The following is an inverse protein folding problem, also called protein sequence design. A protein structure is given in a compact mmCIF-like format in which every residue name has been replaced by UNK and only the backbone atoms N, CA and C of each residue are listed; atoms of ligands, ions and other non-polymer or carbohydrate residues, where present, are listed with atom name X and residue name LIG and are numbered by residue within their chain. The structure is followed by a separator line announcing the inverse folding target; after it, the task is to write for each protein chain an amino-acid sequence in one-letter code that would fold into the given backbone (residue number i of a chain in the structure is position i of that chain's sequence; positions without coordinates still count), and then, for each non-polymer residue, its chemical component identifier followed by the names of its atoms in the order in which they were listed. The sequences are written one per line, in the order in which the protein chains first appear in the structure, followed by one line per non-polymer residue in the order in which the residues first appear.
data_IF_590427810889
#
_entry.id   IF_590427810889
#
_cell.length_a   1.000
_cell.length_b   1.000
_cell.length_c   1.000
_cell.angle_alpha   90.00
_cell.angle_beta   90.00
_cell.angle_gamma   90.00
#
_symmetry.space_group_name_H-M   'P 1'
#
loop_
_entity.id
_entity.type
_entity.pdbx_description
1 polymer ?
#
# COMPACT_ATOMS: atom_id res chain seq x y z
N UNK A 1 5.89 23.09 -32.60
CA UNK A 1 6.77 23.11 -31.41
C UNK A 1 6.62 21.95 -30.21
N UNK A 2 6.53 20.65 -30.67
CA UNK A 2 6.31 19.81 -29.53
C UNK A 2 7.48 20.29 -27.88
N UNK A 3 7.12 21.24 -27.07
CA UNK A 3 7.89 21.47 -26.16
C UNK A 3 8.16 19.91 -25.24
N UNK A 4 9.10 19.31 -25.41
CA UNK A 4 9.38 18.16 -24.93
C UNK A 4 10.64 18.86 -23.55
N UNK A 5 9.25 18.73 -22.62
CA UNK A 5 9.76 18.53 -21.14
C UNK A 5 10.52 17.36 -20.81
N UNK A 6 11.63 17.36 -21.19
CA UNK A 6 12.41 16.36 -20.10
C UNK A 6 12.67 16.41 -19.36
N UNK A 7 11.64 15.61 -18.33
CA UNK A 7 11.69 15.60 -17.05
C UNK A 7 12.92 14.47 -16.55
N UNK A 8 13.77 15.66 -15.89
CA UNK A 8 15.18 15.04 -15.36
C UNK A 8 13.98 14.27 -14.22
N UNK A 9 14.43 12.79 -14.31
CA UNK A 9 14.06 12.17 -12.96
C UNK A 9 15.22 12.79 -11.64
N UNK A 10 15.13 13.58 -11.15
CA UNK A 10 15.86 13.92 -9.88
C UNK A 10 16.09 12.68 -9.12
N UNK A 11 17.27 12.28 -8.49
CA UNK A 11 17.91 10.83 -7.79
C UNK A 11 16.76 10.91 -6.74
N UNK A 12 15.88 11.44 -5.98
CA UNK A 12 14.95 11.20 -5.16
C UNK A 12 13.45 11.61 -5.42
N UNK A 13 13.18 11.18 -7.00
CA UNK A 13 11.46 10.84 -7.58
C UNK A 13 11.20 9.89 -6.65
N UNK A 14 9.93 10.32 -5.67
CA UNK A 14 9.26 9.59 -5.18
C UNK A 14 7.79 8.94 -5.82
N UNK A 15 7.59 8.07 -5.68
CA UNK A 15 5.99 7.55 -5.94
C UNK A 15 5.39 8.25 -6.07
N UNK A 16 4.76 9.16 -4.91
CA UNK A 16 4.23 10.53 -5.18
C UNK A 16 4.05 11.28 -6.37
N UNK A 17 5.25 11.51 -7.00
CA UNK A 17 5.72 12.49 -7.94
C UNK A 17 5.26 11.87 -9.33
N UNK A 18 5.39 10.74 -9.23
CA UNK A 18 4.81 10.01 -10.72
C UNK A 18 3.41 10.11 -11.02
N UNK A 19 2.38 9.77 -9.35
CA UNK A 19 1.15 9.90 -9.85
C UNK A 19 0.01 11.08 -10.35
N UNK A 20 -1.01 10.89 -10.78
CA UNK A 20 -2.39 12.11 -10.51
C UNK A 20 -2.56 12.18 -9.58
N UNK A 21 -2.66 13.49 -8.99
CA UNK A 21 -3.42 14.02 -7.72
C UNK A 21 -4.68 14.21 -7.79
N UNK A 22 -5.21 14.17 -9.11
CA UNK A 22 -6.67 14.04 -9.57
C UNK A 22 -6.96 12.36 -9.15
N UNK A 23 -6.75 11.44 -8.97
CA UNK A 23 -7.08 10.22 -9.01
C UNK A 23 -7.68 9.72 -8.07
N UNK A 24 -8.79 9.44 -7.81
CA UNK A 24 -9.37 9.01 -6.69
C UNK A 24 -8.61 8.33 -5.56
N UNK A 25 -7.74 7.38 -5.61
CA UNK A 25 -6.96 6.44 -4.41
C UNK A 25 -6.67 6.98 -4.11
N UNK A 26 -4.91 8.47 -4.96
CA UNK A 26 -4.63 9.20 -4.52
C UNK A 26 -5.33 10.23 -3.35
N UNK A 27 -5.90 10.64 -3.65
CA UNK A 27 -7.20 11.32 -2.72
C UNK A 27 -7.25 10.79 -1.46
N UNK A 28 -8.17 9.31 -1.76
CA UNK A 28 -8.50 8.78 -0.37
C UNK A 28 -7.03 8.10 0.50
N UNK A 29 -6.59 7.39 -0.20
CA UNK A 29 -5.10 7.26 0.60
C UNK A 29 -4.65 8.91 1.71
N UNK A 30 -4.61 9.87 0.95
CA UNK A 30 -4.27 10.91 1.94
C UNK A 30 -5.26 11.61 2.87
N UNK A 31 -6.40 10.87 2.48
CA UNK A 31 -7.40 11.69 3.31
C UNK A 31 -7.92 10.51 4.67
N UNK A 32 -7.15 9.02 4.02
CA UNK A 32 -7.33 8.23 5.51
C UNK A 32 -6.27 8.90 7.01
N UNK A 33 -6.54 8.50 8.05
CA UNK A 33 -6.03 9.01 9.44
C UNK A 33 -5.57 7.39 9.66
N UNK A 34 -4.27 7.20 8.78
CA UNK A 34 -3.21 6.47 9.10
C UNK A 34 -2.47 6.05 10.91
N UNK A 35 -2.44 6.54 10.65
CA UNK A 35 -1.70 6.94 12.38
C UNK A 35 -2.85 6.20 13.27
N UNK A 36 -4.29 6.10 13.22
CA UNK A 36 -5.24 5.73 13.77
C UNK A 36 -4.87 3.89 13.95
N UNK A 37 -4.65 3.49 12.68
CA UNK A 37 -4.34 1.77 12.69
C UNK A 37 -3.19 1.27 12.96
N UNK A 38 -2.06 2.58 12.71
CA UNK A 38 -0.83 2.15 13.93
C UNK A 38 -0.91 2.35 15.29
N UNK A 39 -1.73 3.03 15.67
CA UNK A 39 -1.85 3.17 17.24
C UNK A 39 -2.56 2.00 17.36
N UNK A 40 -3.51 1.58 16.63
CA UNK A 40 -4.70 0.45 17.25
C UNK A 40 -3.76 -0.59 16.87
N UNK A 41 -3.40 -0.94 16.03
CA UNK A 41 -2.85 -2.29 15.63
C UNK A 41 -1.70 -2.87 15.65
N UNK A 42 -0.22 -1.43 16.51
CA UNK A 42 0.67 -2.17 16.69
C UNK A 42 1.22 -2.58 18.29
N UNK A 43 0.13 -2.45 19.44
CA UNK A 43 0.16 -3.53 20.61
C UNK A 43 0.19 -4.60 20.09
N UNK A 44 -0.40 -5.55 19.09
CA UNK A 44 -0.85 -6.55 18.37
C UNK A 44 0.89 -7.13 18.28
N UNK A 45 1.51 -5.98 17.75
CA UNK A 45 2.85 -6.79 17.39
C UNK A 45 3.95 -6.85 18.51
N UNK A 46 4.55 -8.03 18.21
CA UNK A 46 6.00 -8.49 19.20
C UNK A 46 6.95 -7.32 18.99
N UNK A 47 7.22 -6.05 19.52
CA UNK A 47 8.44 -5.68 19.62
C UNK A 47 9.84 -6.08 19.72
N UNK A 48 10.10 -7.17 20.45
CA UNK A 48 11.23 -8.14 20.82
C UNK A 48 11.28 -9.82 19.90
N UNK A 49 10.49 -9.81 19.08
CA UNK A 49 10.92 -11.12 18.70
C UNK A 49 9.85 -11.62 17.66
N UNK A 50 10.69 -12.62 16.53
CA UNK A 50 10.29 -13.19 15.24
C UNK A 50 10.59 -12.23 14.26
N UNK A 51 10.38 -12.46 13.05
CA UNK A 51 10.79 -11.92 11.83
C UNK A 51 9.69 -10.66 11.87
N UNK A 52 10.36 -9.37 11.18
CA UNK A 52 9.13 -8.18 11.15
C UNK A 52 8.35 -8.47 10.53
N UNK A 53 7.18 -7.55 10.88
CA UNK A 53 6.02 -7.78 11.00
C UNK A 53 5.74 -6.80 9.70
N UNK A 54 5.26 -7.06 8.71
CA UNK A 54 4.34 -6.11 7.18
C UNK A 54 4.17 -4.82 7.88
N UNK A 55 4.10 -3.72 7.30
CA UNK A 55 3.79 -2.30 8.03
C UNK A 55 2.06 -2.43 7.93
N UNK A 56 1.99 -1.79 9.07
CA UNK A 56 0.26 -2.08 8.98
C UNK A 56 -0.60 -1.43 8.05
N UNK A 57 -0.30 -0.23 7.53
CA UNK A 57 -0.83 0.64 6.59
C UNK A 57 -0.68 -0.22 4.87
N UNK A 58 0.05 -1.65 4.35
CA UNK A 58 0.27 -1.97 3.30
C UNK A 58 -0.91 -3.02 3.73
N UNK A 59 -1.33 -3.91 5.20
CA UNK A 59 -2.34 -4.70 5.08
C UNK A 59 -3.51 -4.01 5.32
N UNK A 60 -4.07 -3.07 6.14
CA UNK A 60 -4.83 -2.23 5.83
C UNK A 60 -5.13 -1.70 4.58
N UNK A 61 -4.41 -1.42 3.98
CA UNK A 61 -4.23 -1.09 2.43
C UNK A 61 -5.17 -1.81 1.75
N UNK A 62 -4.43 -3.35 1.83
CA UNK A 62 -4.99 -4.59 0.52
C UNK A 62 -6.20 -4.99 0.82
N UNK A 63 -6.68 -4.67 2.77
CA UNK A 63 -7.79 -5.48 2.78
C UNK A 63 -8.64 -4.14 2.17
N UNK A 64 -8.72 -3.15 2.06
CA UNK A 64 -9.57 -1.75 1.78
C UNK A 64 -9.77 -1.73 0.18
N UNK A 65 -8.74 -2.36 -0.27
CA UNK A 65 -8.63 -2.32 -1.89
C UNK A 65 -9.21 -3.78 -2.10
N UNK A 66 -8.87 -4.68 -1.47
CA UNK A 66 -9.86 -5.92 -1.65
C UNK A 66 -11.39 -5.53 -1.73
N UNK A 67 -11.55 -4.94 -0.53
CA UNK A 67 -13.40 -4.63 -0.60
C UNK A 67 -13.45 -3.68 -1.35
N UNK A 68 -12.81 -2.41 -1.97
CA UNK A 68 -13.17 -1.61 -2.66
C UNK A 68 -13.55 -1.79 -4.17
N UNK A 69 -12.70 -3.24 -4.67
CA UNK A 69 -12.56 -3.85 -5.89
C UNK A 69 -13.00 -5.20 -5.85
N UNK A 70 -13.81 -5.12 -4.73
CA UNK A 70 -14.64 -6.67 -4.92
C UNK A 70 -14.03 -7.72 -5.56
N UNK A 71 -12.71 -8.18 -4.84
CA UNK A 71 -11.67 -9.05 -5.44
C UNK A 71 -10.97 -9.88 -4.37
N UNK A 72 -10.35 -11.22 -4.72
CA UNK A 72 -9.87 -12.15 -3.68
C UNK A 72 -8.19 -11.24 -2.74
N UNK A 73 -8.16 -12.04 -2.10
CA UNK A 73 -6.92 -11.99 -1.66
C UNK A 73 -5.56 -12.22 -2.42
N UNK A 74 -5.82 -13.29 -3.54
CA UNK A 74 -4.19 -13.33 -4.47
C UNK A 74 -4.71 -12.12 -5.09
N UNK A 75 -5.97 -11.63 -6.17
CA UNK A 75 -6.01 -10.91 -6.73
C UNK A 75 -5.66 -9.83 -6.17
N UNK A 76 -5.81 -9.59 -5.28
CA UNK A 76 -5.49 -7.95 -4.91
C UNK A 76 -3.62 -7.83 -4.85
N UNK A 77 -3.42 -8.71 -3.87
CA UNK A 77 -1.27 -9.07 -4.25
C UNK A 77 -1.23 -8.99 -5.42
N UNK A 78 -1.82 -9.91 -6.15
CA UNK A 78 -1.50 -9.64 -7.92
C UNK A 78 -1.38 -8.05 -8.67
N UNK A 79 -2.31 -7.19 -8.49
CA UNK A 79 -3.02 -6.58 -9.06
C UNK A 79 -2.12 -5.15 -8.13
N UNK A 80 -1.84 -5.37 -6.98
CA UNK A 80 -0.68 -4.08 -6.30
C UNK A 80 0.59 -4.32 -6.84
N UNK A 81 1.34 -5.40 -7.60
CA UNK A 81 2.58 -5.69 -8.28
C UNK A 81 2.63 -4.73 -9.43
N UNK A 82 1.52 -4.50 -9.93
CA UNK A 82 1.17 -3.94 -11.34
C UNK A 82 0.64 -2.56 -11.39
N UNK A 83 -0.17 -2.33 -9.91
CA UNK A 83 -0.58 -0.86 -10.10
C UNK A 83 0.05 0.44 -8.90
N UNK A 84 0.94 0.99 -9.55
CA UNK A 84 1.11 2.26 -8.93
C UNK A 84 0.31 3.09 -7.86
N UNK A 85 -0.96 3.16 -8.02
CA UNK A 85 -1.61 3.68 -7.46
C UNK A 85 -2.00 2.88 -5.91
N UNK A 86 -2.10 1.50 -5.99
CA UNK A 86 -1.91 0.70 -5.46
C UNK A 86 -1.24 0.23 -4.10
N UNK A 87 0.29 0.64 -4.64
CA UNK A 87 1.40 0.74 -4.01
C UNK A 87 1.47 2.25 -3.15
N UNK A 88 1.27 3.43 -3.73
CA UNK A 88 1.01 4.20 -2.96
C UNK A 88 0.04 4.24 -2.02
N UNK A 89 -1.38 3.96 -2.24
CA UNK A 89 -1.95 3.75 -1.08
C UNK A 89 -2.02 2.79 0.11
N UNK A 90 -0.94 1.97 0.10
CA UNK A 90 -0.64 0.60 0.41
C UNK A 90 0.53 1.69 1.35
N UNK A 91 0.85 2.72 1.17
CA UNK A 91 2.31 3.48 1.88
C UNK A 91 3.97 3.12 0.76
N UNK A 92 4.06 2.51 0.30
CA UNK A 92 4.87 2.44 -1.12
C UNK A 92 5.75 4.18 -1.67
N UNK A 93 6.93 4.15 -1.01
CA UNK A 93 7.98 5.04 -1.74
C UNK A 93 8.18 4.91 -3.10
N UNK A 94 8.27 4.04 -3.58
CA UNK A 94 9.12 3.79 -4.87
C UNK A 94 8.05 2.47 -5.32
N UNK A 95 8.31 2.42 -7.23
CA UNK A 95 7.55 1.59 -7.80
C UNK A 95 8.58 0.19 -7.47
N UNK A 96 7.45 -0.96 -7.22
CA UNK A 96 8.20 -2.33 -6.55
C UNK A 96 7.33 -3.27 -7.81
N UNK A 97 8.02 -3.71 -8.91
CA UNK A 97 6.85 -4.99 -9.59
C UNK A 97 7.30 -5.90 -9.23
N UNK A 98 6.89 -6.47 -8.05
CA UNK A 98 6.77 -7.86 -7.31
C UNK A 98 5.52 -7.88 -5.89
N UNK A 99 4.97 -8.79 -6.01
CA UNK A 99 3.97 -9.11 -4.65
C UNK A 99 4.74 -8.55 -3.64
N UNK A 100 3.65 -8.30 -2.73
CA UNK A 100 4.47 -7.36 -1.30
C UNK A 100 4.37 -8.47 -0.35
N UNK A 101 3.75 -9.00 0.13
CA UNK A 101 3.34 -10.93 0.42
C UNK A 101 2.29 -11.98 -0.03
N UNK A 102 2.63 -12.71 0.60
CA UNK A 102 1.96 -13.94 0.37
C UNK A 102 0.45 -13.48 0.74
N UNK A 103 -0.38 -13.79 0.29
CA UNK A 103 -1.90 -13.83 -0.13
C UNK A 103 -2.38 -14.39 1.49
N UNK A 104 -2.13 -15.45 2.34
CA UNK A 104 -2.32 -16.20 3.23
C UNK A 104 -1.57 -15.31 4.66
N UNK A 105 -0.89 -13.93 4.17
CA UNK A 105 -0.76 -13.01 4.95
C UNK A 105 -1.91 -12.11 5.03
N UNK A 106 -2.75 -11.75 4.75
CA UNK A 106 -4.20 -11.06 4.68
C UNK A 106 -4.97 -12.00 5.57
N UNK A 107 -5.08 -13.00 5.54
CA UNK A 107 -5.68 -14.09 6.60
C UNK A 107 -5.11 -13.84 8.13
N UNK A 108 -4.02 -14.33 8.21
CA UNK A 108 -3.28 -14.38 9.27
C UNK A 108 -3.72 -12.79 9.90
N UNK A 109 -3.36 -11.39 8.85
CA UNK A 109 -3.62 -10.09 9.41
C UNK A 109 -5.07 -10.03 10.21
N UNK A 110 -6.22 -10.62 9.28
CA UNK A 110 -7.48 -10.63 9.85
C UNK A 110 -7.52 -11.07 11.18
N UNK A 111 -7.19 -12.41 11.21
CA UNK A 111 -7.16 -13.03 12.47
C UNK A 111 -6.68 -12.58 14.03
N UNK A 112 -5.87 -11.46 12.95
CA UNK A 112 -4.86 -11.03 14.00
C UNK A 112 -6.16 -9.63 14.81
N UNK A 113 -6.45 -9.19 13.91
CA UNK A 113 -7.29 -7.90 14.05
C UNK A 113 -8.60 -8.28 14.37
N UNK A 114 -9.20 -9.16 14.19
CA UNK A 114 -10.38 -10.39 14.83
C UNK A 114 -10.98 -9.62 14.44
N UNK A 115 -11.20 -9.76 13.06
CA UNK A 115 -12.16 -9.88 11.92
C UNK A 115 -12.42 -11.56 10.89
#
# INVERSE_FOLDING_TARGET
MLKRTSKQLSMFSSLEDMLSHEHPLFQLSNKINWECFENAFSPLYCSNNGRPAHPIRLMCGLLILKHLRNVSDEMVVSQWSENAYYQYFCGGLEFMPKQPCDASELVHFRNRIGE
#
